data_IF_933021833571
#
_entry.id   IF_933021833571
#
_cell.length_a   1.000
_cell.length_b   1.000
_cell.length_c   1.000
_cell.angle_alpha   90.00
_cell.angle_beta   90.00
_cell.angle_gamma   90.00
#
_symmetry.space_group_name_H-M   'P 1'
#
loop_
_entity.id
_entity.type
_entity.pdbx_description
1 polymer ?
#
# COMPACT_ATOMS: atom_id res chain seq x y z
N UNK A 1 3.51 15.31 -0.92
CA UNK A 1 5.39 15.26 -0.70
C UNK A 1 5.98 14.01 -0.91
N UNK A 2 5.65 12.43 -0.73
CA UNK A 2 6.11 11.31 -0.90
C UNK A 2 6.20 10.96 -2.38
N UNK A 3 5.53 11.65 -3.39
CA UNK A 3 5.95 11.21 -4.60
C UNK A 3 7.28 11.88 -4.82
N UNK A 4 7.31 13.33 -4.67
CA UNK A 4 8.57 13.86 -4.98
C UNK A 4 10.10 13.45 -4.14
N UNK A 5 9.80 12.69 -3.14
CA UNK A 5 10.56 12.07 -2.57
C UNK A 5 11.47 10.63 -3.04
N UNK A 6 10.62 10.01 -3.74
CA UNK A 6 10.59 8.93 -4.60
C UNK A 6 9.70 7.85 -5.66
N UNK A 7 8.70 7.79 -4.17
CA UNK A 7 7.56 7.16 -5.00
C UNK A 7 6.73 7.66 -6.55
N UNK A 8 7.40 7.52 -7.10
CA UNK A 8 6.78 7.89 -8.36
C UNK A 8 6.92 7.31 -9.62
N UNK A 9 6.56 7.28 -10.58
CA UNK A 9 6.69 6.06 -11.57
C UNK A 9 7.80 6.70 -12.63
N UNK A 10 7.78 7.98 -12.50
CA UNK A 10 8.87 8.52 -13.49
C UNK A 10 10.38 8.47 -12.72
N UNK A 11 10.26 8.11 -11.29
CA UNK A 11 11.48 7.68 -10.39
C UNK A 11 11.88 6.48 -10.51
N UNK A 12 11.00 5.58 -10.63
CA UNK A 12 11.12 4.31 -10.29
C UNK A 12 12.38 3.78 -11.44
N UNK A 13 12.63 4.06 -12.29
CA UNK A 13 14.24 4.04 -13.31
C UNK A 13 15.51 5.00 -12.34
N UNK A 14 15.16 5.49 -11.41
CA UNK A 14 16.07 6.32 -10.40
C UNK A 14 16.49 5.43 -9.37
N UNK A 15 16.27 4.73 -9.18
CA UNK A 15 16.32 3.57 -7.56
C UNK A 15 17.87 3.17 -8.01
N UNK A 16 18.39 3.14 -6.62
CA UNK A 16 20.08 3.03 -6.78
C UNK A 16 20.40 2.03 -5.80
N UNK A 17 20.89 0.87 -5.83
CA UNK A 17 21.95 0.31 -5.01
C UNK A 17 23.32 1.12 -4.91
N UNK A 18 23.38 1.57 -3.54
CA UNK A 18 24.61 1.58 -3.14
C UNK A 18 25.53 1.01 -1.65
N UNK A 19 26.63 0.68 -2.27
CA UNK A 19 27.93 0.49 -1.22
C UNK A 19 28.48 0.92 -0.65
N UNK A 20 28.67 0.71 -0.18
CA UNK A 20 30.11 1.48 1.40
C UNK A 20 31.69 0.94 0.68
N UNK A 21 32.11 1.50 -0.23
CA UNK A 21 33.73 1.05 -0.55
C UNK A 21 34.61 2.24 -0.03
N UNK A 22 35.56 1.36 0.48
CA UNK A 22 37.10 1.39 1.42
C UNK A 22 37.78 2.11 0.11
N UNK A 23 38.35 3.20 -0.04
CA UNK A 23 39.70 3.12 -1.13
C UNK A 23 40.14 4.12 -0.19
N UNK A 24 41.44 4.03 0.03
CA UNK A 24 42.83 4.67 0.50
C UNK A 24 42.56 5.20 1.69
N UNK A 25 41.70 4.26 2.79
CA UNK A 25 41.00 4.47 4.21
C UNK A 25 39.48 5.72 4.27
N UNK A 26 38.90 5.50 3.00
CA UNK A 26 38.15 7.04 3.12
C UNK A 26 36.80 6.31 2.88
N UNK A 27 35.94 5.91 3.55
CA UNK A 27 34.30 5.56 2.79
C UNK A 27 33.85 6.45 1.49
N UNK A 28 33.37 5.86 0.24
CA UNK A 28 33.12 5.81 -0.65
C UNK A 28 31.46 5.38 -0.86
N UNK A 29 30.54 6.40 -1.23
CA UNK A 29 29.05 5.46 -1.85
C UNK A 29 29.67 5.09 -3.47
N UNK A 30 29.34 3.81 -3.51
CA UNK A 30 29.76 3.54 -5.08
C UNK A 30 27.68 3.04 -4.93
N UNK A 31 27.05 3.40 -5.78
CA UNK A 31 25.78 3.51 -6.39
C UNK A 31 25.97 3.05 -8.14
N UNK A 32 24.81 1.99 -8.46
CA UNK A 32 24.50 1.73 -9.53
C UNK A 32 23.06 1.80 -9.59
N UNK A 33 22.66 1.91 -10.82
CA UNK A 33 21.05 2.17 -10.98
C UNK A 33 20.48 0.57 -10.77
N UNK A 34 19.34 0.65 -10.22
CA UNK A 34 18.29 -0.51 -9.93
C UNK A 34 17.66 -0.90 -11.05
N UNK A 35 18.19 -2.28 -11.52
CA UNK A 35 17.30 -2.87 -12.36
C UNK A 35 16.24 -3.04 -11.92
N UNK A 36 14.76 -3.80 -12.57
CA UNK A 36 13.58 -4.97 -12.42
C UNK A 36 12.75 -4.07 -11.28
N UNK A 37 12.72 -2.58 -11.13
CA UNK A 37 12.44 -1.68 -10.04
C UNK A 37 10.68 -2.28 -9.92
N UNK A 38 10.34 -2.19 -11.17
CA UNK A 38 8.73 -2.73 -11.18
C UNK A 38 8.20 -3.70 -12.29
N UNK A 39 7.47 -4.39 -12.20
CA UNK A 39 6.88 -5.01 -13.45
C UNK A 39 5.66 -6.02 -13.08
N UNK A 40 5.46 -6.84 -14.29
CA UNK A 40 4.16 -7.27 -14.23
C UNK A 40 4.41 -9.06 -13.67
N UNK A 41 3.41 -9.20 -12.27
CA UNK A 41 4.15 -10.61 -11.75
C UNK A 41 2.15 -11.01 -11.37
N UNK A 42 1.98 -11.88 -11.67
CA UNK A 42 0.65 -12.43 -11.47
C UNK A 42 -0.71 -11.60 -11.42
N UNK A 43 -0.68 -10.98 -12.55
CA UNK A 43 -2.10 -10.30 -13.04
C UNK A 43 -2.00 -8.51 -12.36
N UNK A 44 -1.35 -8.29 -11.87
CA UNK A 44 -0.81 -7.27 -11.17
C UNK A 44 0.53 -6.36 -11.54
N UNK A 45 0.71 -4.97 -11.48
CA UNK A 45 2.00 -4.62 -11.83
C UNK A 45 2.08 -4.37 -10.28
N UNK A 46 3.61 -4.48 -9.76
CA UNK A 46 4.15 -4.56 -8.69
C UNK A 46 5.76 -3.65 -8.49
N UNK A 47 6.08 -3.72 -7.34
CA UNK A 47 7.55 -2.65 -7.17
C UNK A 47 8.25 -4.47 -6.30
N UNK A 48 9.44 -4.65 -7.42
CA UNK A 48 9.58 -5.60 -6.80
C UNK A 48 10.97 -5.84 -5.98
N UNK A 49 11.32 -4.30 -5.80
CA UNK A 49 12.54 -3.89 -4.65
C UNK A 49 12.89 -4.94 -3.39
N UNK A 50 13.83 -5.51 -2.93
CA UNK A 50 13.90 -6.32 -1.73
C UNK A 50 13.12 -5.85 -0.48
N UNK A 51 12.95 -4.67 0.20
CA UNK A 51 12.84 -4.45 1.24
C UNK A 51 11.39 -4.36 0.76
N UNK A 52 10.29 -4.04 -0.40
CA UNK A 52 8.99 -3.59 -0.52
C UNK A 52 8.68 -5.38 -0.55
N UNK A 53 9.51 -5.95 -1.57
CA UNK A 53 8.81 -7.87 -1.34
C UNK A 53 8.67 -8.09 0.08
N UNK A 54 10.36 -7.78 1.19
CA UNK A 54 10.30 -8.27 2.66
C UNK A 54 9.21 -8.10 3.33
N UNK A 55 8.40 -6.80 3.49
CA UNK A 55 8.11 -5.92 4.10
C UNK A 55 6.30 -6.65 3.72
N UNK A 56 6.25 -6.90 2.31
CA UNK A 56 4.77 -7.09 1.86
C UNK A 56 4.71 -8.57 2.11
N UNK A 57 6.11 -9.39 1.93
CA UNK A 57 5.59 -11.00 2.19
C UNK A 57 5.38 -11.10 3.77
N UNK A 58 5.95 -10.22 4.72
CA UNK A 58 5.56 -10.68 6.19
C UNK A 58 4.69 -9.68 6.85
N UNK A 59 4.05 -9.12 5.78
CA UNK A 59 2.87 -7.93 5.87
C UNK A 59 1.78 -9.25 5.72
N UNK A 60 1.83 -9.22 4.47
CA UNK A 60 0.29 -10.63 4.24
C UNK A 60 0.42 -11.67 4.46
N UNK A 61 1.77 -12.45 4.98
CA UNK A 61 2.05 -13.79 4.88
C UNK A 61 1.46 -14.48 4.29
N UNK A 62 2.64 -14.26 3.25
CA UNK A 62 2.56 -14.75 1.79
C UNK A 62 3.64 -14.90 0.95
N UNK A 63 4.82 -16.14 0.66
CA UNK A 63 6.28 -15.96 0.29
C UNK A 63 6.33 -15.43 -0.89
N UNK A 64 5.02 -14.92 -1.76
CA UNK A 64 5.84 -14.29 -2.99
C UNK A 64 4.95 -13.08 -3.60
N UNK A 65 4.22 -12.71 -2.37
CA UNK A 65 3.73 -11.47 -2.58
C UNK A 65 4.87 -10.36 -3.09
N UNK A 66 4.34 -9.55 -3.84
CA UNK A 66 5.56 -8.15 -4.13
C UNK A 66 4.41 -6.88 -3.53
N UNK A 67 4.82 -5.77 -4.03
CA UNK A 67 4.28 -4.46 -3.29
C UNK A 67 3.27 -4.44 -4.48
N UNK A 68 2.43 -4.30 -4.77
CA UNK A 68 1.37 -3.99 -5.72
C UNK A 68 0.87 -2.70 -6.01
N UNK A 69 0.93 -2.42 -7.28
CA UNK A 69 0.70 -1.09 -7.96
C UNK A 69 -0.71 -0.94 -8.46
N UNK A 70 -1.11 0.58 -8.22
CA UNK A 70 -2.30 0.71 -9.12
C UNK A 70 -2.61 0.50 -10.65
N UNK A 71 -2.82 0.24 -11.16
CA UNK A 71 -2.91 0.75 -12.73
C UNK A 71 -4.07 0.38 -13.64
N UNK A 72 -4.32 1.65 -14.74
CA UNK A 72 -4.99 1.90 -15.41
C UNK A 72 -4.50 0.24 -16.78
N UNK A 73 -6.13 -0.43 -16.76
CA UNK A 73 -6.05 -1.49 -17.17
C UNK A 73 -6.00 -1.29 -19.23
N UNK A 74 -6.55 -0.50 -18.96
CA UNK A 74 -7.03 0.09 -20.48
C UNK A 74 -5.37 0.93 -20.80
N UNK A 75 -4.78 1.28 -20.49
CA UNK A 75 -3.79 2.18 -20.83
C UNK A 75 -2.43 1.11 -20.26
N UNK A 76 -2.32 0.32 -20.10
CA UNK A 76 -1.36 -0.35 -19.45
C UNK A 76 -0.14 0.58 -18.76
N UNK A 77 -0.51 1.37 -18.46
CA UNK A 77 0.08 2.68 -17.07
C UNK A 77 0.39 2.39 -16.14
N UNK A 78 1.22 2.13 -15.20
CA UNK A 78 1.51 1.76 -13.28
C UNK A 78 1.05 3.49 -13.25
N UNK A 79 0.48 3.45 -11.39
CA UNK A 79 0.73 4.26 -11.28
C UNK A 79 1.73 4.77 -10.46
N UNK A 80 1.31 5.44 -9.47
CA UNK A 80 2.20 6.25 -8.26
C UNK A 80 1.89 5.53 -7.02
N UNK A 81 0.75 5.00 -7.24
CA UNK A 81 0.22 4.45 -5.97
C UNK A 81 0.09 3.12 -5.96
N UNK A 82 -0.49 2.72 -4.28
CA UNK A 82 -0.31 1.15 -3.75
C UNK A 82 -2.06 1.09 -4.59
N UNK A 83 -2.16 -0.41 -5.14
CA UNK A 83 -3.58 -0.99 -5.48
C UNK A 83 -4.55 -0.58 -4.14
N UNK A 84 -5.39 -0.09 -4.35
CA UNK A 84 -6.29 0.12 -2.54
C UNK A 84 -6.65 -0.71 -2.16
N UNK A 85 -7.07 -1.96 -2.82
CA UNK A 85 -7.57 -3.07 -2.99
C UNK A 85 -6.58 -3.90 -1.51
N UNK A 86 -5.02 -3.89 -1.84
CA UNK A 86 -4.42 -4.93 -1.08
C UNK A 86 -3.62 -3.63 0.16
N UNK A 87 -3.54 -2.25 0.04
CA UNK A 87 -3.17 -1.54 1.20
C UNK A 87 -3.51 -0.27 1.40
N UNK A 88 -5.00 -0.29 1.21
CA UNK A 88 -5.67 0.57 2.28
C UNK A 88 -5.41 0.52 3.78
N UNK A 89 -5.72 1.50 4.58
CA UNK A 89 -5.58 3.42 4.20
C UNK A 89 -3.95 3.57 3.98
N UNK A 90 -3.40 3.08 3.67
CA UNK A 90 -1.74 3.85 3.28
C UNK A 90 -1.96 5.06 2.73
N UNK A 91 -1.16 6.34 3.60
CA UNK A 91 -1.30 7.10 2.05
C UNK A 91 -0.99 7.63 0.74
N UNK A 92 -0.39 6.20 0.55
CA UNK A 92 -0.15 5.83 -0.97
C UNK A 92 -1.10 5.47 -1.90
N UNK A 93 -1.93 5.09 -1.38
CA UNK A 93 -3.24 4.63 -1.97
C UNK A 93 -4.05 5.62 -3.22
N UNK A 94 -4.46 5.19 -4.01
CA UNK A 94 -4.97 6.04 -5.22
C UNK A 94 -6.07 6.89 -4.46
N UNK A 95 -7.18 6.26 -3.55
CA UNK A 95 -8.00 6.97 -2.54
C UNK A 95 -7.30 7.24 -1.16
N UNK A 96 -7.44 8.52 -0.95
CA UNK A 96 -6.89 9.06 0.52
C UNK A 96 -8.04 8.38 1.43
N UNK A 97 -8.24 8.02 2.13
CA UNK A 97 -8.87 8.19 3.19
C UNK A 97 -9.15 9.37 4.02
N UNK A 98 -10.19 9.15 5.50
CA UNK A 98 -10.11 10.19 6.28
C UNK A 98 -8.57 10.14 6.87
N UNK A 99 -8.19 11.48 7.03
CA UNK A 99 -6.89 12.04 8.02
C UNK A 99 -6.75 11.00 9.37
N UNK A 100 -7.44 10.46 10.24
CA UNK A 100 -7.27 10.15 11.05
C UNK A 100 -7.21 8.83 10.90
N UNK A 101 -7.52 7.94 9.79
CA UNK A 101 -7.15 6.52 9.43
C UNK A 101 -6.80 6.28 8.21
N UNK A 102 -5.57 7.65 7.89
CA UNK A 102 -4.49 7.55 7.19
C UNK A 102 -3.09 6.97 7.31
N UNK A 103 -2.60 5.98 7.00
CA UNK A 103 -1.71 5.77 8.01
C UNK A 103 0.13 5.64 7.01
N UNK A 104 1.36 6.20 7.46
CA UNK A 104 2.28 5.90 7.01
C UNK A 104 3.32 4.36 7.14
N UNK A 105 2.74 3.53 6.24
CA UNK A 105 2.89 2.13 6.68
C UNK A 105 4.26 1.61 6.04
N UNK A 106 4.55 0.73 6.53
CA UNK A 106 6.09 -0.06 6.61
C UNK A 106 6.74 -0.50 4.84
N UNK A 107 5.06 -0.95 4.08
CA UNK A 107 5.38 -1.09 2.77
C UNK A 107 5.99 0.20 1.77
N UNK A 108 5.29 1.27 2.18
CA UNK A 108 5.34 2.76 1.67
C UNK A 108 6.95 3.09 2.21
N UNK A 109 7.43 2.79 3.37
CA UNK A 109 8.46 3.08 4.17
C UNK A 109 9.55 2.27 3.33
N UNK A 110 9.73 1.02 3.42
CA UNK A 110 10.02 0.39 1.95
C UNK A 110 10.84 1.05 1.10
N UNK A 111 9.68 1.08 0.58
CA UNK A 111 10.14 2.10 -1.00
C UNK A 111 11.36 3.09 -1.19
N UNK A 112 11.70 4.17 0.26
CA UNK A 112 12.21 5.14 0.54
C UNK A 112 13.54 4.04 0.85
N UNK A 113 13.53 3.38 1.40
CA UNK A 113 14.64 2.25 1.79
C UNK A 113 15.32 1.59 0.16
N UNK A 114 14.42 1.32 -0.75
CA UNK A 114 14.77 0.81 -1.84
C UNK A 114 15.10 1.42 -2.93
N UNK A 115 14.97 2.92 -2.64
CA UNK A 115 15.17 4.26 -3.51
C UNK A 115 16.83 4.11 -3.51
N UNK A 116 17.34 4.13 -2.12
CA UNK A 116 19.15 3.87 -2.17
C UNK A 116 19.30 5.50 -1.75
N UNK A 117 18.35 6.35 -1.43
CA UNK A 117 18.58 7.89 -1.54
C UNK A 117 18.32 8.02 0.05
N UNK A 118 17.78 7.11 0.68
CA UNK A 118 17.37 7.43 1.92
C UNK A 118 17.73 6.30 3.31
N UNK A 119 18.52 6.45 4.43
CA UNK A 119 18.31 5.87 5.49
C UNK A 119 17.10 6.00 6.15
N UNK A 120 16.27 4.79 6.44
CA UNK A 120 14.48 4.91 6.59
C UNK A 120 14.77 3.71 8.01
N UNK A 121 14.04 4.83 8.80
CA UNK A 121 13.89 4.30 10.49
C UNK A 121 12.20 3.37 10.08
N UNK A 122 12.23 2.44 10.15
CA UNK A 122 11.41 1.46 10.18
C UNK A 122 10.46 1.58 11.64
N UNK A 123 10.76 2.05 12.65
CA UNK A 123 9.93 1.91 14.00
C UNK A 123 8.76 3.28 13.74
N UNK A 124 8.74 4.09 12.83
CA UNK A 124 8.16 5.75 12.76
C UNK A 124 6.81 5.07 11.82
N UNK A 125 6.84 4.07 11.09
CA UNK A 125 6.02 3.29 11.03
C UNK A 125 4.81 3.33 11.56
N UNK A 126 3.47 3.58 11.03
CA UNK A 126 2.11 3.05 11.54
C UNK A 126 1.60 1.58 11.26
N UNK A 127 1.29 1.11 11.92
CA UNK A 127 0.44 -0.39 12.21
C UNK A 127 -0.47 -0.26 10.95
N UNK A 128 -0.11 -1.06 10.07
CA UNK A 128 -1.09 -1.17 8.71
C UNK A 128 -1.46 -2.92 9.43
N UNK A 129 -2.81 -2.71 9.38
CA UNK A 129 -3.69 -3.71 9.95
C UNK A 129 -4.57 -4.29 9.15
N UNK A 130 -5.04 -3.82 7.17
CA UNK A 130 -5.73 -4.51 6.63
C UNK A 130 -4.60 -5.25 5.64
N UNK A 131 -5.31 -6.45 5.80
CA UNK A 131 -4.35 -7.66 4.76
C UNK A 131 -3.66 -8.36 5.99
N UNK A 132 -3.15 -8.24 7.00
CA UNK A 132 -2.35 -8.33 7.68
C UNK A 132 -2.58 -9.97 7.88
N UNK A 133 -2.10 -10.59 7.85
CA UNK A 133 -1.93 -12.51 7.48
C UNK A 133 -3.05 -12.88 6.66
N UNK A 134 -3.47 -11.99 5.72
CA UNK A 134 -4.73 -12.57 4.75
C UNK A 134 -4.13 -13.49 3.96
N UNK A 135 -3.16 -14.12 3.29
CA UNK A 135 -2.64 -14.81 2.97
C UNK A 135 -2.66 -13.87 1.54
N UNK A 136 -1.97 -15.23 0.09
CA UNK A 136 -1.98 -14.92 -1.01
C UNK A 136 -2.68 -14.25 -1.90
N UNK A 137 -4.02 -14.53 -1.60
CA UNK A 137 -5.36 -14.26 -2.38
C UNK A 137 -5.69 -12.80 -2.15
N UNK A 138 -5.67 -12.47 -0.85
CA UNK A 138 -6.31 -10.97 -0.49
C UNK A 138 -5.94 -10.32 -1.71
N UNK A 139 -6.86 -9.42 -1.47
CA UNK A 139 -7.20 -7.89 -2.40
C UNK A 139 -7.19 -8.50 -4.04
N UNK A 140 -7.59 -9.48 -4.36
CA UNK A 140 -8.24 -10.31 -5.72
C UNK A 140 -9.75 -9.66 -5.67
N UNK A 141 -10.31 -9.60 -6.71
CA UNK A 141 -11.72 -9.44 -6.91
C UNK A 141 -12.85 -11.29 -6.85
N UNK A 142 -11.60 -12.20 -6.28
CA UNK A 142 -12.16 -13.50 -6.51
C UNK A 142 -12.09 -13.26 -4.44
N UNK A 143 -11.06 -12.91 -4.10
CA UNK A 143 -10.97 -13.09 -2.82
C UNK A 143 -12.22 -12.09 -1.65
N UNK A 144 -12.30 -10.85 -2.54
CA UNK A 144 -13.20 -9.81 -1.96
C UNK A 144 -14.53 -9.95 -2.25
N UNK A 145 -15.16 -10.85 -2.77
CA UNK A 145 -16.60 -11.78 -3.06
C UNK A 145 -16.88 -12.61 -2.53
N UNK A 146 -16.09 -12.81 -1.58
CA UNK A 146 -15.88 -14.72 -1.02
C UNK A 146 -16.94 -14.40 -0.07
N UNK A 147 -17.10 -13.41 0.65
CA UNK A 147 -18.04 -13.12 2.26
C UNK A 147 -17.21 -13.18 3.33
N UNK A 148 -15.95 -13.84 3.42
CA UNK A 148 -15.32 -14.48 4.14
C UNK A 148 -13.82 -14.10 5.13
N UNK A 149 -13.89 -12.34 4.26
CA UNK A 149 -12.39 -11.70 4.62
C UNK A 149 -13.56 -10.36 6.05
N UNK A 150 -12.83 -9.85 6.43
CA UNK A 150 -12.95 -9.24 7.63
C UNK A 150 -12.82 -7.95 7.07
N UNK A 151 -12.33 -7.99 5.82
CA UNK A 151 -11.65 -6.75 5.35
C UNK A 151 -12.68 -5.80 4.48
N UNK A 152 -13.23 -7.06 4.15
CA UNK A 152 -14.07 -6.95 2.56
C UNK A 152 -15.80 -6.91 2.91
N UNK A 153 -16.75 -6.32 2.35
CA UNK A 153 -18.28 -6.44 2.44
C UNK A 153 -18.95 -6.97 0.82
N UNK A 154 -20.06 -7.69 1.16
CA UNK A 154 -20.02 -8.33 0.28
C UNK A 154 -21.80 -7.98 -0.21
N UNK A 155 -22.49 -7.00 0.35
CA UNK A 155 -23.78 -6.35 0.47
C UNK A 155 -24.42 -5.87 -0.74
N UNK A 156 -25.48 -6.52 -1.71
CA UNK A 156 -25.93 -5.63 -2.74
C UNK A 156 -26.31 -4.44 -2.51
N UNK A 157 -26.82 -3.87 -1.37
CA UNK A 157 -27.32 -3.04 -0.66
C UNK A 157 -25.82 -1.91 -0.11
N UNK A 158 -26.07 -0.71 0.07
CA UNK A 158 -25.32 0.31 0.99
C UNK A 158 -25.97 -0.17 2.36
N UNK A 159 -25.81 -0.63 2.87
CA UNK A 159 -25.78 -0.48 4.35
C UNK A 159 -24.65 -0.65 5.18
N UNK A 160 -25.56 0.58 6.39
CA UNK A 160 -24.78 0.90 7.32
C UNK A 160 -23.55 -0.21 8.06
N UNK A 161 -22.64 -0.58 8.45
CA UNK A 161 -21.63 -1.00 9.08
C UNK A 161 -20.55 -0.27 9.90
N UNK A 162 -19.49 -0.78 10.22
CA UNK A 162 -18.41 -0.26 11.42
C UNK A 162 -17.35 -0.31 10.43
N UNK A 163 -16.29 0.64 10.31
CA UNK A 163 -14.81 0.72 9.21
C UNK A 163 -14.20 -0.26 10.21
N UNK A 164 -13.30 -0.65 9.33
CA UNK A 164 -12.18 -2.36 9.91
C UNK A 164 -11.62 -1.87 11.15
N UNK A 165 -11.33 -0.62 11.47
CA UNK A 165 -10.79 -0.47 12.87
C UNK A 165 -11.82 0.32 14.34
N UNK A 166 -13.24 -0.15 13.85
CA UNK A 166 -13.91 0.42 14.54
C UNK A 166 -14.00 1.97 15.20
N UNK A 167 -13.21 2.66 14.56
CA UNK A 167 -13.32 4.17 14.92
C UNK A 167 -14.32 4.83 14.11
N UNK A 168 -15.01 4.23 13.11
CA UNK A 168 -16.33 5.13 12.60
C UNK A 168 -17.17 4.19 12.23
N UNK A 169 -18.09 5.19 12.33
CA UNK A 169 -19.05 4.57 11.60
C UNK A 169 -19.10 4.44 9.81
N UNK A 170 -19.40 3.61 9.23
CA UNK A 170 -18.90 2.94 7.65
C UNK A 170 -20.62 2.38 6.99
N UNK A 171 -20.05 2.66 5.76
CA UNK A 171 -20.92 2.27 4.60
C UNK A 171 -20.41 1.56 3.69
N UNK A 172 -20.84 0.01 3.57
CA UNK A 172 -20.29 -1.24 2.51
C UNK A 172 -20.78 -0.48 1.09
N UNK A 173 -19.63 -0.23 0.56
CA UNK A 173 -19.47 0.72 -0.84
C UNK A 173 -18.48 0.61 -1.50
N UNK A 174 -18.17 0.70 -3.18
CA UNK A 174 -16.77 0.48 -3.88
C UNK A 174 -17.19 2.08 -4.19
N UNK A 175 -15.28 2.17 -4.64
CA UNK A 175 -14.93 3.17 -5.62
C UNK A 175 -14.15 2.95 -6.84
N UNK A 176 -13.82 3.97 -7.61
CA UNK A 176 -12.96 3.82 -8.61
C UNK A 176 -12.10 2.82 -8.94
N UNK A 177 -11.35 2.52 -7.72
CA UNK A 177 -10.04 1.79 -7.18
C UNK A 177 -10.26 0.71 -6.30
N UNK A 178 -11.58 0.16 -6.41
CA UNK A 178 -11.52 -0.96 -5.82
C UNK A 178 -11.99 -2.16 -6.97
N UNK A 179 -12.23 -1.70 -8.05
CA UNK A 179 -12.83 -2.63 -8.67
C UNK A 179 -13.84 -3.63 -8.97
N UNK A 180 -15.10 -2.73 -8.29
CA UNK A 180 -16.24 -3.48 -8.07
C UNK A 180 -16.28 -4.45 -6.24
N UNK A 181 -14.68 -4.49 -5.81
CA UNK A 181 -15.00 -4.56 -4.53
C UNK A 181 -15.48 -3.51 -3.61
N UNK A 182 -16.43 -4.08 -2.49
CA UNK A 182 -16.93 -3.14 -1.63
C UNK A 182 -16.08 -3.74 -0.07
N UNK A 183 -16.12 -2.40 0.42
CA UNK A 183 -15.13 -1.93 1.70
C UNK A 183 -16.40 -1.07 2.39
N UNK A 184 -16.33 -1.41 3.84
CA UNK A 184 -16.97 -0.11 4.92
C UNK A 184 -15.76 1.26 4.80
N UNK A 185 -16.66 1.89 4.02
CA UNK A 185 -15.77 3.09 3.94
C UNK A 185 -16.30 4.27 5.01
N UNK A 186 -15.68 5.08 5.59
CA UNK A 186 -15.87 5.79 6.91
C UNK A 186 -16.45 6.70 6.64
N UNK A 187 -17.65 7.23 7.23
CA UNK A 187 -18.55 8.58 6.72
C UNK A 187 -18.12 9.84 7.74
N UNK A 188 -17.54 10.60 6.78
CA UNK A 188 -17.08 12.00 7.53
C UNK A 188 -18.12 12.59 8.77
N UNK A 189 -17.46 13.07 9.88
CA UNK A 189 -18.32 13.46 11.09
C UNK A 189 -19.14 12.00 11.92
N UNK A 190 -18.42 10.87 11.72
CA UNK A 190 -18.81 9.42 12.54
C UNK A 190 -18.11 8.74 12.84
N UNK A 191 -17.06 9.85 13.64
CA UNK A 191 -15.61 9.22 14.33
C UNK A 191 -16.47 8.80 16.02
N UNK A 192 -16.37 7.90 16.59
CA UNK A 192 -16.52 7.22 17.40
C UNK A 192 -16.64 8.10 19.27
N UNK A 193 -15.00 8.61 18.58
CA UNK A 193 -14.92 9.87 20.04
C UNK A 193 -15.08 10.93 20.14
N UNK A 194 -16.42 11.35 18.91
CA UNK A 194 -16.68 13.15 18.38
C UNK A 194 -18.23 12.58 19.14
N UNK A 195 -18.38 13.62 20.40
CA UNK A 195 -19.44 13.74 20.56
C UNK A 195 -20.59 14.29 19.70
N UNK A 196 -21.81 14.06 19.33
CA UNK A 196 -22.87 14.33 18.43
C UNK A 196 -23.71 15.17 18.88
N UNK A 197 -23.41 15.99 19.98
CA UNK A 197 -23.89 17.08 20.33
C UNK A 197 -22.73 18.51 20.71
N UNK A 198 -21.59 18.07 20.25
CA UNK A 198 -20.77 19.32 20.14
C UNK A 198 -20.90 19.91 19.03
#
# INVERSE_FOLDING_TARGET
>A
MFHVLGFSQKLFNKFQNCQVEIRNSVAHYACEDRSNVFGYVREWYRILTPSVSWVAQNHFNCSYIKGPLEANSEMKRVSSHWESRYIQPSLMTSSIGLPHLTVLDRITLAVFQDTGWYKVNMSEADELFWGKNAGCEFGTTTSCRSGNSPFFCTTSEAVNGCHYLHLDKGICETNDFLDSCKVYQASKGSECWVDPYN
#
